data_IF_298461641491
#
_entry.id   IF_298461641491
#
_cell.length_a   1.000
_cell.length_b   1.000
_cell.length_c   1.000
_cell.angle_alpha   90.00
_cell.angle_beta   90.00
_cell.angle_gamma   90.00
#
_symmetry.space_group_name_H-M   'P 1'
#
loop_
_entity.id
_entity.type
_entity.pdbx_description
1 polymer ?
#
# COMPACT_ATOMS: atom_id res chain seq x y z
N UNK A 1 10.08 -3.18 -23.89
CA UNK A 1 10.97 -2.25 -23.02
C UNK A 1 10.04 -2.32 -21.32
N UNK A 2 9.02 -2.61 -21.16
CA UNK A 2 7.40 -2.89 -20.19
C UNK A 2 7.63 -3.28 -19.25
N UNK A 3 8.14 -4.72 -18.60
CA UNK A 3 8.17 -5.79 -17.43
C UNK A 3 8.83 -4.59 -16.18
N UNK A 4 10.42 -4.56 -16.60
CA UNK A 4 11.22 -3.77 -15.73
C UNK A 4 10.47 -2.75 -14.89
N UNK A 5 10.15 -1.70 -16.06
CA UNK A 5 9.67 -0.58 -15.36
C UNK A 5 8.39 -0.25 -15.11
N UNK A 6 7.19 -1.35 -14.74
CA UNK A 6 6.46 -1.86 -14.49
C UNK A 6 6.31 -1.83 -12.69
N UNK A 7 6.89 -3.10 -12.86
CA UNK A 7 8.18 -3.82 -11.38
C UNK A 7 8.63 -2.23 -10.42
N UNK A 8 9.66 -1.60 -11.09
CA UNK A 8 9.87 -0.71 -10.57
C UNK A 8 8.61 0.20 -10.44
N UNK A 9 7.27 0.42 -11.41
CA UNK A 9 6.49 1.77 -10.32
C UNK A 9 5.77 1.11 -9.21
N UNK A 10 5.26 -0.50 -9.30
CA UNK A 10 4.83 -0.99 -8.35
C UNK A 10 5.57 -1.00 -7.09
N UNK A 11 6.94 -1.22 -7.19
CA UNK A 11 7.52 -0.93 -5.75
C UNK A 11 7.97 0.36 -5.11
N UNK A 12 8.09 1.36 -5.95
CA UNK A 12 7.77 2.77 -6.03
C UNK A 12 6.51 3.33 -5.40
N UNK A 13 5.32 2.84 -5.86
CA UNK A 13 4.41 3.26 -5.08
C UNK A 13 3.86 2.36 -3.65
N UNK A 14 4.39 1.12 -4.05
CA UNK A 14 4.63 0.69 -2.25
C UNK A 14 5.17 1.65 -1.38
N UNK A 15 6.53 1.40 -1.68
CA UNK A 15 6.92 2.62 -0.99
C UNK A 15 6.60 3.86 -0.77
N UNK A 16 6.19 4.82 -1.48
CA UNK A 16 5.47 5.70 -1.16
C UNK A 16 4.28 5.70 -0.50
N UNK A 17 3.36 4.59 -0.48
CA UNK A 17 2.47 4.40 0.36
C UNK A 17 2.94 3.96 1.85
N UNK A 18 3.80 3.00 2.28
CA UNK A 18 4.20 2.91 3.24
C UNK A 18 5.00 4.37 4.00
N UNK A 19 5.55 5.36 3.42
CA UNK A 19 6.38 6.16 4.10
C UNK A 19 4.97 7.35 4.35
N UNK A 20 3.68 7.59 3.25
CA UNK A 20 3.05 8.52 3.93
C UNK A 20 2.20 7.97 5.17
N UNK A 21 2.20 6.46 4.83
CA UNK A 21 1.11 5.91 6.04
C UNK A 21 1.91 5.76 7.14
N UNK A 22 3.08 6.29 7.52
CA UNK A 22 3.80 6.26 8.75
C UNK A 22 4.15 7.34 9.18
N UNK A 23 4.19 8.66 7.95
CA UNK A 23 4.58 10.32 8.58
C UNK A 23 3.35 10.88 8.86
N UNK A 24 1.95 10.24 8.14
CA UNK A 24 1.07 11.09 8.46
C UNK A 24 0.78 10.88 9.93
N UNK A 25 1.02 9.65 10.26
CA UNK A 25 0.57 9.62 12.05
C UNK A 25 1.13 10.15 12.80
N UNK A 26 2.45 10.33 12.55
CA UNK A 26 3.84 11.06 13.50
C UNK A 26 3.52 12.20 13.51
N UNK A 27 3.35 12.90 12.49
CA UNK A 27 2.96 14.16 12.36
C UNK A 27 1.83 14.30 12.94
N UNK A 28 0.58 14.02 12.85
CA UNK A 28 -0.56 14.18 13.44
C UNK A 28 -0.66 14.03 15.14
N UNK A 29 0.40 13.32 15.79
CA UNK A 29 0.69 12.88 17.07
C UNK A 29 1.53 13.72 17.62
N UNK A 30 2.50 14.35 16.66
CA UNK A 30 3.36 15.25 17.16
C UNK A 30 2.27 17.01 17.13
N UNK A 31 1.85 17.09 16.53
CA UNK A 31 1.21 18.65 16.43
C UNK A 31 0.58 18.75 16.61
N UNK A 32 -0.71 17.36 16.63
CA UNK A 32 -2.36 17.79 16.76
C UNK A 32 -3.20 17.02 18.07
N UNK A 33 -2.21 15.71 18.22
CA UNK A 33 -2.55 15.48 19.41
C UNK A 33 -2.37 15.52 20.78
N UNK A 34 -2.69 16.75 21.29
CA UNK A 34 -1.84 17.24 22.43
C UNK A 34 -2.53 16.88 23.76
N UNK A 35 -4.01 16.78 23.21
CA UNK A 35 -4.82 16.21 24.66
C UNK A 35 -5.34 14.78 24.73
N UNK A 36 -3.98 13.91 23.68
CA UNK A 36 -4.48 12.37 23.76
C UNK A 36 -3.53 11.91 24.47
N UNK A 37 -3.93 10.55 25.85
CA UNK A 37 -3.19 10.22 26.38
C UNK A 37 -2.05 9.06 25.79
N UNK A 38 -0.95 9.25 26.11
CA UNK A 38 0.09 8.30 25.96
C UNK A 38 -0.31 6.81 24.77
N UNK A 39 -1.30 6.01 25.83
CA UNK A 39 -2.17 5.22 24.88
C UNK A 39 -2.76 5.15 23.56
N UNK A 40 -3.68 6.58 23.46
CA UNK A 40 -3.77 7.10 22.28
C UNK A 40 -3.64 6.80 21.36
N UNK A 41 -1.83 8.03 21.68
CA UNK A 41 -1.03 8.19 20.38
C UNK A 41 -0.64 6.75 19.91
N UNK A 42 -0.13 5.87 20.63
CA UNK A 42 0.40 4.90 19.79
C UNK A 42 -1.15 3.64 19.31
N UNK A 43 -2.08 4.01 19.78
CA UNK A 43 -3.06 3.37 19.07
C UNK A 43 -3.02 4.16 17.42
N UNK A 44 -2.67 5.46 17.53
CA UNK A 44 -3.35 5.79 16.40
C UNK A 44 -2.15 5.62 15.34
N UNK A 45 -0.76 5.29 16.06
CA UNK A 45 0.03 4.96 14.91
C UNK A 45 -0.15 3.33 14.44
N UNK A 46 -0.32 2.63 15.46
CA UNK A 46 -0.65 1.29 15.04
C UNK A 46 -2.03 0.94 14.31
N UNK A 47 -2.80 1.72 14.52
CA UNK A 47 -4.22 1.62 13.23
C UNK A 47 -3.58 2.53 11.91
N UNK A 48 -3.19 3.63 11.57
CA UNK A 48 -2.19 3.87 10.69
C UNK A 48 -1.48 2.76 9.80
N UNK A 49 -0.60 1.87 10.90
CA UNK A 49 0.32 0.69 10.50
C UNK A 49 -0.39 0.12 9.56
N UNK A 50 -1.36 -0.15 10.45
CA UNK A 50 -2.47 -1.56 9.71
C UNK A 50 -3.18 -0.94 8.30
N UNK A 51 -3.98 0.30 8.39
CA UNK A 51 -4.23 0.70 6.99
C UNK A 51 -3.42 0.81 5.94
N UNK A 52 -2.00 1.01 6.30
CA UNK A 52 -0.90 1.01 5.26
C UNK A 52 -0.78 -0.60 4.69
N UNK A 53 -0.50 -1.06 5.38
CA UNK A 53 -0.43 -2.56 5.23
C UNK A 53 -1.68 -3.30 4.13
N UNK A 54 -2.48 -3.16 4.71
CA UNK A 54 -4.19 -2.96 3.73
C UNK A 54 -3.86 -2.43 2.56
N UNK A 55 -3.40 -1.08 2.04
CA UNK A 55 -3.71 -0.59 0.90
C UNK A 55 -2.56 -1.34 0.40
N UNK A 56 -1.51 -1.70 0.41
CA UNK A 56 -0.33 -2.70 -0.17
C UNK A 56 -0.96 -4.14 -0.49
N UNK A 57 -1.78 -4.42 0.42
CA UNK A 57 -2.30 -6.04 0.12
C UNK A 57 -3.23 -6.24 -0.93
N UNK A 58 -4.55 -4.61 -0.77
CA UNK A 58 -5.50 -4.96 -2.09
C UNK A 58 -4.95 -4.35 -3.43
N UNK A 59 -3.88 -3.54 -3.61
CA UNK A 59 -3.22 -2.98 -4.49
C UNK A 59 -2.60 -4.24 -5.12
N UNK A 60 -1.55 -5.17 -4.54
CA UNK A 60 -1.07 -6.32 -5.01
C UNK A 60 -2.21 -7.58 -5.36
N UNK A 61 -3.58 -7.77 -4.67
CA UNK A 61 -4.21 -8.37 -5.41
C UNK A 61 -5.00 -7.83 -6.45
N UNK A 62 -5.13 -6.67 -6.88
CA UNK A 62 -5.45 -6.04 -7.93
C UNK A 62 -4.60 -6.38 -9.32
N UNK A 63 -3.44 -6.20 -8.57
CA UNK A 63 -2.57 -6.23 -9.78
C UNK A 63 -2.09 -7.65 -9.97
N UNK A 64 -2.43 -8.53 -8.92
CA UNK A 64 -2.02 -9.80 -9.48
C UNK A 64 -3.18 -10.41 -10.18
N UNK A 65 -4.53 -10.09 -9.92
CA UNK A 65 -6.00 -10.17 -11.03
C UNK A 65 -5.74 -9.96 -11.79
N UNK A 66 -4.87 -8.72 -12.46
CA UNK A 66 -4.62 -7.98 -14.01
C UNK A 66 -4.12 -8.87 -14.47
N UNK A 67 -3.07 -9.33 -13.90
CA UNK A 67 -2.00 -10.67 -14.50
C UNK A 67 -2.19 -11.61 -14.84
N UNK A 68 -2.89 -12.16 -13.88
CA UNK A 68 -3.96 -13.48 -13.95
C UNK A 68 -4.65 -13.58 -15.47
N UNK A 69 -5.61 -12.64 -15.03
CA UNK A 69 -6.26 -12.95 -16.72
C UNK A 69 -5.83 -13.22 -18.04
N UNK A 70 -5.40 -12.14 -18.06
CA UNK A 70 -4.56 -11.93 -19.08
C UNK A 70 -3.47 -12.89 -19.66
N UNK A 71 -3.03 -13.55 -19.13
CA UNK A 71 -2.68 -14.86 -19.51
C UNK A 71 -3.23 -15.47 -19.73
N UNK A 72 -4.30 -15.86 -18.84
CA UNK A 72 -5.25 -17.00 -18.87
C UNK A 72 -6.26 -16.82 -20.23
N UNK A 73 -6.33 -15.89 -20.84
CA UNK A 73 -6.99 -15.60 -21.83
C UNK A 73 -6.45 -15.70 -23.44
N UNK A 74 -5.17 -15.44 -23.19
CA UNK A 74 -4.29 -15.66 -24.35
C UNK A 74 -4.07 -17.37 -24.54
N UNK A 75 -4.45 -17.59 -24.13
CA UNK A 75 -4.17 -19.24 -23.94
C UNK A 75 -4.96 -20.09 -24.03
N UNK A 76 -6.47 -19.50 -24.15
CA UNK A 76 -7.73 -20.00 -24.22
C UNK A 76 -8.10 -19.46 -26.23
N UNK A 77 -7.46 -18.34 -26.35
CA UNK A 77 -7.82 -18.02 -27.66
C UNK A 77 -7.07 -18.42 -28.96
N UNK A 78 -5.16 -18.97 -28.69
CA UNK A 78 -4.73 -19.36 -29.54
C UNK A 78 -5.37 -20.89 -30.01
N UNK A 79 -6.02 -21.17 -31.12
CA UNK A 79 -6.01 -22.81 -31.38
C UNK A 79 -4.47 -23.19 -31.68
#
# INVERSE_FOLDING_TARGET
>A
MTDASQAAVGAALTVLILTIALVAPLVYVAFYATNYTFFQKVVVVLVSLILAVAAVAVMWIVWAGRRGFMRSWSRSHNP
#
